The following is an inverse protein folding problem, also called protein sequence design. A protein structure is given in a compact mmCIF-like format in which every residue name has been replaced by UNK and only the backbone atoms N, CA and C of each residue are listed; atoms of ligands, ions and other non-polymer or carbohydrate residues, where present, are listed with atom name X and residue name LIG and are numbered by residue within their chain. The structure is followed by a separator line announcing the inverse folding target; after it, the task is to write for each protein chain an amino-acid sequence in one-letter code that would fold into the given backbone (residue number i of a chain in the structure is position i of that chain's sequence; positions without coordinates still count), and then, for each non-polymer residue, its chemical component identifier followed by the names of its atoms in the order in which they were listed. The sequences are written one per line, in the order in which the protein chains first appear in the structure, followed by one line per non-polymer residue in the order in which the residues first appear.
data_IF_221865551804
#
_entry.id   IF_221865551804
#
_cell.length_a   1.000
_cell.length_b   1.000
_cell.length_c   1.000
_cell.angle_alpha   90.00
_cell.angle_beta   90.00
_cell.angle_gamma   90.00
#
_symmetry.space_group_name_H-M   'P 1'
#
loop_
_entity.id
_entity.type
_entity.pdbx_description
1 polymer ?
#
# COMPACT_ATOMS: atom_id res chain seq x y z
N UNK A 1 9.07 28.80 -15.31
CA UNK A 1 7.70 28.25 -15.30
C UNK A 1 7.26 27.35 -15.58
N UNK A 2 7.02 26.22 -14.66
CA UNK A 2 5.42 25.27 -14.60
C UNK A 2 5.40 24.62 -13.70
N UNK A 3 3.98 25.05 -13.06
CA UNK A 3 2.93 25.01 -12.49
C UNK A 3 2.42 23.76 -12.52
N UNK A 4 2.73 23.09 -11.75
CA UNK A 4 1.52 21.91 -11.69
C UNK A 4 1.62 21.37 -10.22
N UNK A 5 0.09 22.01 -9.67
CA UNK A 5 -0.63 21.61 -8.60
C UNK A 5 -1.65 20.33 -8.41
N UNK A 6 -0.53 18.88 -7.57
CA UNK A 6 -1.33 18.54 -6.97
C UNK A 6 -0.09 17.40 -6.24
N UNK A 7 0.38 18.81 -5.52
CA UNK A 7 1.51 17.89 -3.85
C UNK A 7 0.90 17.86 -3.01
N UNK A 8 0.65 16.62 -3.15
CA UNK A 8 0.52 15.56 -1.85
C UNK A 8 1.52 15.92 -0.79
N UNK A 9 0.89 16.07 0.22
CA UNK A 9 2.55 16.42 1.68
C UNK A 9 3.38 15.72 1.22
N UNK A 10 3.34 14.59 0.84
CA UNK A 10 4.72 13.50 0.60
C UNK A 10 5.27 14.39 -0.65
N UNK A 11 5.08 14.87 -1.54
CA UNK A 11 5.83 14.69 -2.48
C UNK A 11 6.60 15.95 -2.37
N UNK A 12 5.90 16.97 -1.52
CA UNK A 12 6.78 17.82 -1.10
C UNK A 12 8.24 17.45 -0.36
N UNK A 13 8.02 16.65 0.31
CA UNK A 13 9.07 15.89 1.21
C UNK A 13 10.04 15.31 0.40
N UNK A 14 9.55 14.88 -0.93
CA UNK A 14 10.04 14.28 -2.18
C UNK A 14 11.21 15.32 -2.84
N UNK A 15 10.55 16.62 -2.89
CA UNK A 15 11.09 17.41 -3.66
C UNK A 15 11.87 18.40 -2.95
N UNK A 16 12.28 18.36 -2.20
CA UNK A 16 13.10 19.09 -1.03
C UNK A 16 14.75 18.18 -1.02
N UNK A 17 14.60 16.57 -0.52
CA UNK A 17 15.29 16.26 -0.34
C UNK A 17 16.08 15.27 -1.63
N UNK A 18 15.87 15.19 -2.65
CA UNK A 18 16.69 15.06 -4.27
C UNK A 18 15.64 15.51 -5.30
N UNK A 19 16.06 16.75 -5.73
CA UNK A 19 15.55 17.57 -7.13
C UNK A 19 15.51 16.30 -8.29
N UNK A 20 16.52 16.00 -8.50
CA UNK A 20 17.37 15.55 -9.71
C UNK A 20 16.67 13.56 -9.45
N UNK A 21 16.56 13.44 -8.30
CA UNK A 21 15.86 11.71 -8.27
C UNK A 21 14.14 12.08 -9.23
N UNK A 22 13.63 12.78 -8.65
CA UNK A 22 12.05 12.92 -8.98
C UNK A 22 11.58 12.97 -9.93
N UNK A 23 12.65 13.30 -11.35
CA UNK A 23 12.37 12.88 -12.98
C UNK A 23 12.77 12.09 -13.60
N UNK A 24 14.09 11.11 -12.97
CA UNK A 24 14.47 9.61 -13.75
C UNK A 24 13.33 8.37 -13.05
N UNK A 25 13.13 8.71 -11.87
CA UNK A 25 12.21 7.72 -11.78
C UNK A 25 10.88 7.84 -12.28
N UNK A 26 10.37 9.02 -12.76
CA UNK A 26 8.95 8.83 -13.11
C UNK A 26 8.95 7.94 -14.91
N UNK A 27 10.39 8.69 -14.95
CA UNK A 27 10.79 8.03 -17.00
C UNK A 27 10.90 6.73 -16.84
N UNK A 28 11.63 6.32 -15.74
CA UNK A 28 12.34 4.85 -15.96
C UNK A 28 10.91 4.01 -15.60
N UNK A 29 10.09 4.26 -14.54
CA UNK A 29 8.78 3.54 -14.18
C UNK A 29 7.87 3.55 -15.63
N UNK A 30 7.65 4.65 -16.15
CA UNK A 30 7.38 4.68 -17.41
C UNK A 30 7.71 3.65 -18.57
N UNK A 31 8.62 3.66 -18.95
CA UNK A 31 8.99 3.09 -19.77
C UNK A 31 9.11 1.45 -19.42
N UNK A 32 9.61 0.51 -18.04
CA UNK A 32 10.11 -0.57 -18.26
C UNK A 32 8.58 -1.59 -17.77
N UNK A 33 7.47 -0.40 -17.03
CA UNK A 33 6.60 -1.59 -16.56
C UNK A 33 4.90 -1.32 -16.95
N UNK A 34 5.08 -0.80 -17.77
CA UNK A 34 3.55 -0.86 -18.31
C UNK A 34 3.92 -1.25 -20.18
N UNK A 35 2.94 -2.17 -20.02
CA UNK A 35 2.50 -2.77 -20.83
C UNK A 35 0.68 -2.07 -21.19
N UNK A 36 0.84 -1.06 -22.22
CA UNK A 36 -0.49 0.14 -21.91
C UNK A 36 -2.03 -1.18 -22.00
N UNK A 37 -1.83 -2.56 -22.98
CA UNK A 37 -2.64 -3.09 -23.05
C UNK A 37 -3.34 -4.28 -21.96
N UNK A 38 -3.34 -4.55 -20.77
CA UNK A 38 -3.02 -4.83 -19.81
C UNK A 38 -4.65 -4.17 -18.87
N UNK A 39 -4.36 -2.85 -18.88
CA UNK A 39 -5.18 -1.76 -18.17
C UNK A 39 -6.23 -1.68 -18.70
N UNK A 40 -6.28 -2.00 -20.14
CA UNK A 40 -7.64 -1.10 -21.01
C UNK A 40 -9.22 -3.14 -20.72
N UNK A 41 -8.26 -3.40 -20.65
CA UNK A 41 -9.64 -4.88 -20.51
C UNK A 41 -10.30 -4.37 -19.45
N UNK A 42 -9.72 -4.03 -18.51
CA UNK A 42 -11.01 -3.92 -17.11
C UNK A 42 -11.63 -2.24 -17.24
N UNK A 43 -11.84 -1.19 -18.25
CA UNK A 43 -12.37 -0.22 -18.40
C UNK A 43 -13.10 -0.58 -19.31
N UNK A 44 -13.54 -1.60 -19.59
CA UNK A 44 -14.61 -1.71 -20.61
C UNK A 44 -16.24 -1.99 -20.64
N UNK A 45 -16.10 -3.06 -19.69
CA UNK A 45 -17.34 -2.92 -18.97
C UNK A 45 -18.63 -2.27 -18.07
N UNK A 46 -18.29 -1.17 -18.40
CA UNK A 46 -19.15 0.55 -17.47
C UNK A 46 -20.40 0.69 -18.61
N UNK A 47 -21.24 -0.03 -18.81
CA UNK A 47 -22.68 0.36 -19.09
C UNK A 47 -23.73 -0.42 -18.43
N UNK A 48 -25.02 -0.18 -17.58
CA UNK A 48 -25.80 -0.66 -17.18
C UNK A 48 -25.85 -1.43 -15.91
N UNK A 49 -26.26 -0.52 -14.95
CA UNK A 49 -26.84 -1.16 -13.80
C UNK A 49 -28.44 -1.97 -14.13
N UNK A 50 -29.07 -2.85 -14.06
CA UNK A 50 -30.16 -3.07 -14.31
C UNK A 50 -31.66 -2.56 -13.11
N UNK A 51 -33.04 -2.00 -13.52
CA UNK A 51 -33.37 -1.56 -12.72
C UNK A 51 -33.76 -2.43 -11.28
N UNK A 52 -33.96 -4.21 -11.18
CA UNK A 52 -34.78 -4.65 -10.39
C UNK A 52 -33.66 -5.42 -10.19
N UNK A 53 -33.02 -4.78 -8.93
CA UNK A 53 -31.70 -5.89 -8.41
C UNK A 53 -32.37 -7.10 -6.91
N UNK A 54 -33.05 -7.42 -7.77
CA UNK A 54 -33.78 -8.72 -6.53
C UNK A 54 -33.21 -9.71 -5.85
N UNK A 55 -31.55 -9.74 -5.80
CA UNK A 55 -30.88 -10.73 -4.76
C UNK A 55 -31.52 -10.72 -3.53
N UNK A 56 -31.78 -9.87 -2.72
CA UNK A 56 -32.12 -10.03 -1.87
C UNK A 56 -32.56 -10.99 -1.29
N UNK A 57 -33.77 -11.76 -2.48
CA UNK A 57 -34.72 -12.63 -1.86
C UNK A 57 -33.84 -14.21 -1.83
N UNK A 58 -32.86 -14.13 -2.80
CA UNK A 58 -31.85 -15.47 -3.02
C UNK A 58 -30.59 -15.46 -1.97
N UNK A 59 -30.40 -14.58 -1.35
CA UNK A 59 -29.06 -14.26 -0.28
C UNK A 59 -29.78 -13.80 0.93
N UNK A 60 -29.51 -14.85 2.21
CA UNK A 60 -29.75 -14.57 3.45
C UNK A 60 -28.56 -14.64 4.80
N UNK A 61 -28.74 -13.98 5.77
CA UNK A 61 -27.64 -13.85 6.57
C UNK A 61 -28.11 -14.58 8.17
N UNK A 62 -29.33 -15.44 8.08
CA UNK A 62 -29.74 -15.88 9.50
C UNK A 62 -29.36 -17.33 9.43
N UNK A 63 -28.91 -17.70 10.78
CA UNK A 63 -28.61 -19.09 10.97
C UNK A 63 -30.15 -20.17 11.20
N UNK A 64 -30.68 -20.59 9.94
CA UNK A 64 -31.45 -21.02 9.45
C UNK A 64 -30.94 -22.91 9.91
N UNK A 65 -31.90 -23.50 10.29
CA UNK A 65 -31.57 -24.99 10.99
C UNK A 65 -31.17 -25.77 9.30
N UNK A 66 -30.11 -25.99 9.48
CA UNK A 66 -29.60 -27.03 8.41
C UNK A 66 -30.40 -28.09 8.32
N UNK A 67 -31.57 -28.18 7.31
CA UNK A 67 -32.39 -29.60 7.35
C UNK A 67 -31.23 -30.52 6.89
N UNK A 68 -31.22 -32.07 7.56
CA UNK A 68 -30.00 -33.12 8.10
C UNK A 68 -30.20 -33.32 7.09
N UNK A 69 -31.15 -33.54 6.20
CA UNK A 69 -31.38 -35.01 5.20
C UNK A 69 -31.41 -33.87 3.76
N UNK A 70 -31.32 -32.81 3.79
CA UNK A 70 -31.48 -32.33 2.38
C UNK A 70 -29.90 -32.24 1.74
N UNK A 71 -29.30 -32.52 0.21
CA UNK A 71 -28.45 -32.19 -0.32
C UNK A 71 -27.72 -30.79 -0.38
N UNK A 72 -26.98 -30.11 0.52
CA UNK A 72 -26.26 -28.70 0.64
C UNK A 72 -24.69 -28.92 -0.09
N UNK A 73 -25.16 -28.02 -0.83
CA UNK A 73 -23.34 -27.35 -1.74
C UNK A 73 -22.56 -26.22 -0.32
N UNK A 74 -21.03 -26.48 0.26
CA UNK A 74 -20.72 -25.48 0.26
C UNK A 74 -19.38 -25.33 0.01
N UNK A 75 -19.18 -23.61 -0.27
CA UNK A 75 -18.00 -23.17 -0.49
C UNK A 75 -17.00 -22.75 0.72
N UNK A 76 -15.68 -22.65 -0.48
CA UNK A 76 -14.80 -22.33 0.82
C UNK A 76 -13.25 -21.51 -0.13
N UNK A 77 -13.15 -21.14 0.39
CA UNK A 77 -11.69 -20.69 0.30
C UNK A 77 -10.28 -20.00 1.07
N UNK A 78 -9.64 -20.51 0.40
CA UNK A 78 -8.33 -20.94 1.17
C UNK A 78 -6.65 -19.82 1.22
N UNK A 79 -6.07 -19.56 1.83
CA UNK A 79 -4.95 -18.49 1.40
C UNK A 79 -4.25 -19.45 2.09
N UNK A 80 -2.55 -19.39 1.95
CA UNK A 80 -1.12 -19.52 2.83
C UNK A 80 -0.46 -18.87 1.75
N UNK A 81 1.22 -18.96 2.06
CA UNK A 81 2.00 -18.62 1.74
C UNK A 81 2.63 -19.21 0.25
N UNK A 82 1.85 -20.34 0.23
CA UNK A 82 2.11 -22.03 -0.98
C UNK A 82 1.84 -21.29 -2.06
N UNK A 83 0.07 -20.69 -2.10
CA UNK A 83 -0.48 -20.66 -2.90
C UNK A 83 -1.85 -20.00 -2.30
N UNK A 84 -3.13 -20.29 -3.04
CA UNK A 84 -4.17 -19.98 -3.23
C UNK A 84 -5.39 -20.76 -3.62
N UNK A 85 -6.36 -21.73 -2.70
CA UNK A 85 -7.41 -22.94 -3.26
C UNK A 85 -9.06 -22.38 -3.12
N UNK A 86 -9.30 -22.69 -3.84
CA UNK A 86 -11.05 -22.36 -3.73
C UNK A 86 -11.70 -23.75 -4.33
N UNK A 87 -12.94 -24.04 -3.77
CA UNK A 87 -12.94 -24.81 -3.48
C UNK A 87 -15.32 -24.81 -3.51
N UNK A 88 -16.18 -26.16 -3.76
CA UNK A 88 -17.40 -26.13 -3.44
C UNK A 88 -17.17 -27.90 -3.10
N UNK A 89 -17.89 -28.30 -1.97
CA UNK A 89 -18.62 -29.33 -1.90
C UNK A 89 -20.20 -29.77 -2.01
N UNK A 90 -20.53 -30.85 -2.46
CA UNK A 90 -21.63 -31.12 -2.08
C UNK A 90 -21.62 -32.21 -1.35
N UNK A 91 -22.54 -32.03 -0.31
CA UNK A 91 -22.96 -32.80 0.99
C UNK A 91 -24.36 -33.79 1.04
N UNK A 92 -24.58 -34.87 0.98
CA UNK A 92 -25.70 -35.71 1.14
C UNK A 92 -25.43 -36.87 2.14
N UNK A 93 -26.30 -37.30 3.45
CA UNK A 93 -26.03 -38.31 4.27
C UNK A 93 -24.85 -37.66 4.69
N UNK A 94 -24.17 -36.65 5.32
CA UNK A 94 -22.99 -36.13 5.58
C UNK A 94 -21.87 -37.29 5.18
N UNK A 95 -22.25 -37.33 3.67
CA UNK A 95 -20.50 -37.72 2.93
C UNK A 95 -20.60 -36.41 1.51
N UNK A 96 -19.51 -36.18 1.34
CA UNK A 96 -19.17 -35.78 0.48
C UNK A 96 -19.40 -36.69 -0.95
N UNK A 97 -20.22 -36.30 -2.00
CA UNK A 97 -20.78 -37.02 -2.87
C UNK A 97 -20.17 -36.44 -4.33
N UNK A 98 -19.76 -35.29 -4.38
CA UNK A 98 -18.99 -34.46 -5.29
C UNK A 98 -18.06 -32.92 -4.89
N UNK A 99 -16.49 -32.97 -5.48
CA UNK A 99 -16.37 -31.77 -4.98
C UNK A 99 -15.74 -31.10 -6.34
N UNK A 100 -15.46 -29.86 -6.15
CA UNK A 100 -14.79 -29.59 -6.87
C UNK A 100 -13.52 -28.80 -6.86
N UNK A 101 -11.80 -28.83 -6.79
CA UNK A 101 -10.94 -27.78 -6.52
C UNK A 101 -10.23 -27.43 -7.36
N UNK A 102 -10.13 -26.11 -6.79
CA UNK A 102 -9.39 -24.81 -8.13
C UNK A 102 -8.07 -24.60 -7.38
N UNK A 103 -6.79 -24.48 -7.94
CA UNK A 103 -5.62 -24.14 -7.64
C UNK A 103 -5.13 -23.02 -8.17
N UNK A 104 -5.11 -22.16 -7.49
CA UNK A 104 -5.36 -20.44 -7.68
C UNK A 104 -3.47 -20.28 -7.50
N UNK A 105 -2.95 -19.12 -8.19
CA UNK A 105 -1.88 -18.05 -8.24
C UNK A 105 -1.87 -17.79 -6.55
N UNK A 106 -0.41 -18.40 -6.03
CA UNK A 106 -0.42 -17.29 -4.80
C UNK A 106 -0.62 -15.60 -4.70
N UNK A 107 -0.47 -14.86 -5.67
CA UNK A 107 -0.82 -13.88 -5.57
C UNK A 107 -2.21 -13.34 -5.71
N UNK A 108 -2.98 -14.64 -5.97
CA UNK A 108 -4.49 -14.12 -5.75
C UNK A 108 -5.01 -14.17 -4.26
N UNK A 109 -6.26 -13.71 -4.08
CA UNK A 109 -6.35 -13.31 -2.55
C UNK A 109 -7.10 -14.25 -2.26
N UNK A 110 -7.78 -14.60 -1.17
CA UNK A 110 -8.70 -15.32 -0.47
C UNK A 110 -10.24 -14.65 -0.85
N UNK A 111 -10.46 -13.23 -1.06
CA UNK A 111 -11.70 -13.36 -1.60
C UNK A 111 -11.76 -13.78 -3.22
N UNK A 112 -10.83 -13.80 -3.84
CA UNK A 112 -11.10 -14.11 -5.14
C UNK A 112 -11.24 -15.57 -5.39
N UNK A 113 -10.66 -16.21 -4.34
CA UNK A 113 -10.73 -17.83 -4.25
C UNK A 113 -11.94 -17.97 -3.87
N UNK A 114 -12.94 -17.23 -2.58
CA UNK A 114 -14.49 -17.49 -2.32
C UNK A 114 -15.16 -17.30 -3.42
N UNK A 115 -15.41 -16.16 -4.15
CA UNK A 115 -15.83 -15.45 -4.91
C UNK A 115 -15.93 -16.82 -6.52
N UNK A 116 -15.14 -17.06 -6.37
CA UNK A 116 -14.66 -18.00 -7.70
C UNK A 116 -15.71 -19.96 -7.11
N UNK A 117 -15.34 -19.69 -5.61
CA UNK A 117 -15.93 -21.23 -5.53
C UNK A 117 -17.57 -21.29 -5.65
N UNK A 118 -17.85 -20.00 -5.09
CA UNK A 118 -19.42 -19.66 -5.04
C UNK A 118 -19.55 -19.89 -7.15
N UNK A 119 -19.10 -19.05 -7.75
CA UNK A 119 -19.50 -18.73 -8.78
C UNK A 119 -19.60 -20.85 -9.61
N UNK A 120 -18.52 -21.26 -9.05
CA UNK A 120 -18.38 -22.65 -9.61
C UNK A 120 -19.70 -23.38 -8.98
N UNK A 121 -19.97 -23.30 -7.68
CA UNK A 121 -20.76 -24.06 -7.29
C UNK A 121 -22.11 -23.74 -7.81
N UNK A 122 -22.63 -22.71 -8.47
CA UNK A 122 -24.08 -21.71 -8.98
C UNK A 122 -23.85 -22.20 -10.57
N UNK A 123 -22.35 -22.77 -10.75
CA UNK A 123 -22.94 -22.97 -12.20
C UNK A 123 -22.69 -25.30 -11.84
N UNK A 124 -22.46 -25.97 -11.04
CA UNK A 124 -22.62 -26.84 -10.60
C UNK A 124 -24.32 -27.63 -10.30
N UNK A 125 -24.86 -26.22 -9.51
CA UNK A 125 -26.24 -26.42 -8.63
C UNK A 125 -27.17 -26.20 -10.13
N UNK A 126 -27.15 -25.29 -11.17
CA UNK A 126 -28.17 -24.80 -12.37
C UNK A 126 -28.05 -25.93 -13.14
N UNK A 127 -27.50 -27.27 -12.96
CA UNK A 127 -28.11 -27.94 -13.72
C UNK A 127 -29.27 -29.18 -12.51
N UNK A 128 -29.39 -28.61 -11.80
CA UNK A 128 -30.16 -29.67 -10.46
C UNK A 128 -31.67 -29.62 -10.48
N UNK A 129 -32.20 -28.34 -11.06
CA UNK A 129 -33.65 -27.90 -11.24
C UNK A 129 -34.48 -28.06 -9.89
N UNK A 130 -33.81 -28.46 -8.89
CA UNK A 130 -34.11 -27.61 -7.48
C UNK A 130 -34.32 -26.84 -6.45
N UNK A 131 -34.94 -26.25 -5.83
CA UNK A 131 -34.01 -25.37 -4.73
C UNK A 131 -33.05 -25.95 -4.11
N UNK A 132 -32.28 -24.59 -3.79
CA UNK A 132 -31.02 -25.18 -3.31
C UNK A 132 -29.83 -24.59 -3.04
N UNK A 133 -29.27 -24.72 -1.43
CA UNK A 133 -28.87 -23.64 -0.97
C UNK A 133 -27.53 -23.79 -0.92
N UNK A 134 -26.81 -22.68 -1.50
CA UNK A 134 -25.54 -22.72 -1.29
C UNK A 134 -24.57 -22.29 0.16
N UNK A 135 -24.08 -22.66 0.85
CA UNK A 135 -23.55 -22.44 2.01
C UNK A 135 -22.01 -21.67 1.53
N UNK A 136 -21.65 -20.71 2.26
CA UNK A 136 -20.60 -19.76 2.57
C UNK A 136 -20.56 -19.28 3.48
N UNK A 137 -19.05 -19.32 4.60
CA UNK A 137 -19.00 -18.32 5.28
C UNK A 137 -17.98 -17.33 5.01
N UNK A 138 -18.03 -16.51 4.14
CA UNK A 138 -17.83 -15.96 3.50
C UNK A 138 -18.48 -14.59 3.17
N UNK A 139 -18.63 -13.64 4.46
CA UNK A 139 -19.60 -12.91 4.58
C UNK A 139 -19.27 -12.01 3.89
N UNK A 140 -17.62 -11.15 3.72
CA UNK A 140 -17.37 -10.54 2.38
C UNK A 140 -17.33 -10.69 0.69
N UNK A 141 -17.72 -11.70 0.63
CA UNK A 141 -18.24 -12.55 -0.62
C UNK A 141 -19.56 -12.22 -1.11
N UNK A 142 -20.75 -12.36 0.06
CA UNK A 142 -21.97 -12.24 -0.37
C UNK A 142 -22.46 -10.75 -0.16
N UNK A 143 -21.47 -10.05 0.91
CA UNK A 143 -21.56 -8.44 0.91
C UNK A 143 -21.27 -7.65 -0.50
N UNK A 144 -20.54 -8.37 -1.06
CA UNK A 144 -20.03 -7.66 -2.64
C UNK A 144 -21.15 -8.33 -3.82
N UNK A 145 -21.72 -9.59 -3.50
CA UNK A 145 -22.54 -10.26 -4.60
C UNK A 145 -23.94 -9.42 -4.09
N UNK A 146 -23.97 -8.66 -2.80
CA UNK A 146 -25.13 -8.04 -2.57
C UNK A 146 -25.14 -6.38 -3.27
N UNK A 147 -23.98 -5.87 -3.64
CA UNK A 147 -23.93 -4.55 -4.20
C UNK A 147 -24.15 -4.68 -5.50
N UNK A 148 -24.90 -3.95 -6.18
CA UNK A 148 -25.67 -3.90 -7.47
C UNK A 148 -24.66 -2.85 -8.18
N UNK A 149 -23.53 -2.10 -7.45
CA UNK A 149 -22.81 -1.14 -8.18
C UNK A 149 -21.30 -1.99 -7.98
N UNK A 150 -21.02 -3.07 -7.48
CA UNK A 150 -19.92 -3.88 -7.82
C UNK A 150 -19.35 -3.89 -9.05
N UNK A 151 -17.80 -3.43 -9.33
CA UNK A 151 -17.13 -3.83 -10.41
C UNK A 151 -16.47 -4.72 -10.34
N UNK A 152 -16.42 -5.76 -9.91
CA UNK A 152 -15.62 -6.90 -9.99
C UNK A 152 -16.68 -7.86 -10.94
N UNK A 153 -15.52 -8.21 -11.94
CA UNK A 153 -16.47 -8.95 -13.10
C UNK A 153 -16.77 -10.21 -12.38
N UNK A 154 -16.25 -10.81 -11.87
CA UNK A 154 -16.96 -12.23 -11.29
C UNK A 154 -17.93 -12.66 -10.37
N UNK A 155 -18.23 -10.84 -9.91
CA UNK A 155 -19.30 -10.81 -8.63
C UNK A 155 -20.39 -10.46 -9.40
N UNK A 156 -20.32 -9.83 -11.04
CA UNK A 156 -21.52 -9.69 -11.96
C UNK A 156 -21.76 -11.04 -12.81
N UNK A 157 -20.80 -11.73 -12.75
CA UNK A 157 -21.25 -12.66 -13.42
C UNK A 157 -22.06 -13.79 -12.47
N UNK A 158 -21.56 -13.68 -11.21
CA UNK A 158 -22.57 -14.43 -9.96
C UNK A 158 -23.76 -13.62 -10.06
N UNK A 159 -24.13 -12.99 -10.11
CA UNK A 159 -25.17 -11.88 -10.18
C UNK A 159 -26.12 -11.73 -11.11
N UNK A 160 -25.70 -12.15 -12.51
CA UNK A 160 -26.71 -12.76 -13.46
C UNK A 160 -26.73 -14.18 -13.31
N UNK A 161 -25.68 -14.93 -12.80
CA UNK A 161 -26.34 -16.57 -12.78
C UNK A 161 -27.14 -16.83 -11.91
N UNK A 162 -27.39 -15.75 -10.46
CA UNK A 162 -28.39 -16.21 -9.58
C UNK A 162 -29.30 -15.61 -10.20
N UNK A 163 -29.53 -14.15 -11.19
CA UNK A 163 -31.18 -14.18 -11.58
C UNK A 163 -31.73 -14.77 -12.47
N UNK A 164 -30.49 -15.58 -13.31
CA UNK A 164 -31.25 -16.40 -14.51
C UNK A 164 -31.79 -17.98 -13.51
N UNK A 165 -30.73 -18.14 -11.96
CA UNK A 165 -31.47 -18.97 -11.45
C UNK A 165 -32.01 -18.59 -10.32
N UNK A 166 -33.36 -18.93 -10.70
CA UNK A 166 -33.90 -18.23 -9.06
C UNK A 166 -34.05 -19.16 -7.88
N UNK A 167 -33.63 -20.65 -8.53
CA UNK A 167 -33.98 -21.86 -7.53
C UNK A 167 -32.99 -21.63 -6.77
N UNK A 168 -31.64 -21.32 -6.88
CA UNK A 168 -30.79 -21.23 -6.27
C UNK A 168 -30.29 -20.21 -5.20
N UNK A 169 -30.26 -20.56 -3.68
CA UNK A 169 -30.26 -19.57 -2.72
C UNK A 169 -28.50 -19.28 -2.07
N UNK A 170 -27.90 -18.49 -1.55
CA UNK A 170 -26.90 -18.47 -1.36
C UNK A 170 -27.06 -18.34 0.51
N UNK A 171 -26.95 -18.94 1.25
CA UNK A 171 -26.92 -18.75 2.94
C UNK A 171 -25.67 -18.37 3.43
N UNK A 172 -25.25 -17.37 4.20
CA UNK A 172 -24.41 -17.14 5.03
C UNK A 172 -24.45 -18.35 6.54
N UNK A 173 -23.53 -18.87 7.02
CA UNK A 173 -23.32 -19.48 7.85
C UNK A 173 -22.00 -18.83 8.67
N UNK A 174 -22.24 -19.46 10.06
CA UNK A 174 -20.64 -18.84 10.72
C UNK A 174 -19.49 -20.03 10.98
N UNK A 175 -18.92 -19.31 10.59
CA UNK A 175 -16.93 -20.74 10.59
C UNK A 175 -16.51 -20.89 11.87
N UNK A 176 -15.90 -21.88 11.64
CA UNK A 176 -15.87 -22.94 12.78
C UNK A 176 -16.48 -22.97 13.97
N UNK A 177 -18.12 -22.96 13.32
CA UNK A 177 -19.33 -24.26 14.57
C UNK A 177 -19.55 -25.25 14.86
N UNK A 178 -18.66 -26.41 14.22
CA UNK A 178 -18.65 -27.85 13.72
C UNK A 178 -19.78 -27.98 12.66
N UNK A 179 -19.71 -27.10 11.87
CA UNK A 179 -20.58 -27.59 10.69
C UNK A 179 -19.85 -28.34 9.41
N UNK A 180 -20.37 -29.79 9.58
CA UNK A 180 -19.69 -30.43 8.78
C UNK A 180 -19.09 -30.00 7.00
N UNK A 181 -20.21 -29.86 6.76
CA UNK A 181 -20.10 -29.36 5.29
C UNK A 181 -19.05 -28.36 5.16
N UNK A 182 -19.07 -27.30 6.24
CA UNK A 182 -17.81 -26.21 6.49
C UNK A 182 -16.52 -26.47 6.64
N UNK A 183 -16.70 -27.43 7.20
CA UNK A 183 -15.44 -27.87 7.59
C UNK A 183 -14.70 -28.89 7.09
N UNK A 184 -15.79 -29.93 5.66
CA UNK A 184 -15.04 -30.37 4.42
C UNK A 184 -14.65 -29.29 3.43
N UNK A 185 -15.69 -28.39 3.63
CA UNK A 185 -14.83 -27.35 2.82
C UNK A 185 -14.00 -26.45 2.81
N UNK A 186 -13.48 -26.05 3.91
CA UNK A 186 -12.50 -25.66 4.30
C UNK A 186 -10.83 -26.47 4.16
N UNK A 187 -11.06 -27.80 4.52
CA UNK A 187 -10.28 -28.86 4.34
C UNK A 187 -9.97 -28.83 2.61
N UNK A 188 -11.00 -28.95 2.22
CA UNK A 188 -11.04 -29.11 0.61
C UNK A 188 -10.16 -27.74 0.23
N UNK A 189 -10.44 -26.99 0.59
CA UNK A 189 -10.12 -25.53 -0.26
C UNK A 189 -8.37 -25.43 0.12
N UNK A 190 -7.54 -26.01 1.58
CA UNK A 190 -6.45 -26.25 1.34
C UNK A 190 -6.08 -27.35 0.97
N UNK A 191 -6.20 -28.15 1.13
CA UNK A 191 -5.83 -29.56 -0.38
C UNK A 191 -5.95 -28.74 -1.83
N UNK A 192 -6.86 -27.77 -2.03
CA UNK A 192 -6.75 -27.26 -3.57
C UNK A 192 -5.37 -26.27 -3.50
N UNK A 193 -4.69 -25.99 -2.76
CA UNK A 193 -3.32 -25.25 -2.87
C UNK A 193 -2.19 -26.18 -3.71
N UNK A 194 -2.16 -27.80 -3.36
CA UNK A 194 -1.35 -28.84 -3.87
C UNK A 194 -1.99 -29.42 -4.78
N UNK A 195 -3.35 -29.71 -4.35
CA UNK A 195 -3.92 -31.02 -5.36
C UNK A 195 -4.45 -30.61 -6.76
N UNK A 196 -5.21 -29.52 -6.06
CA UNK A 196 -5.88 -29.01 -6.95
C UNK A 196 -6.37 -29.00 -8.71
N UNK A 197 -6.87 -28.58 -9.22
CA UNK A 197 -7.02 -28.27 -10.87
C UNK A 197 -6.38 -26.67 -11.43
N UNK A 198 -5.34 -26.27 -11.82
CA UNK A 198 -4.66 -25.24 -12.17
C UNK A 198 -5.91 -24.41 -12.59
N UNK A 199 -6.47 -23.74 -12.03
CA UNK A 199 -7.21 -22.68 -12.62
C UNK A 199 -6.60 -21.27 -12.25
N UNK A 200 -6.94 -20.12 -13.93
CA UNK A 200 -5.80 -19.31 -13.84
C UNK A 200 -6.81 -17.47 -13.91
N UNK A 201 -6.47 -17.37 -12.57
CA UNK A 201 -7.32 -15.90 -12.49
C UNK A 201 -6.01 -14.86 -12.66
N UNK A 202 -6.79 -13.65 -12.88
CA UNK A 202 -5.93 -12.22 -13.03
C UNK A 202 -5.42 -11.72 -11.76
N UNK A 203 -4.26 -11.65 -11.22
CA UNK A 203 -3.73 -11.14 -10.11
C UNK A 203 -4.65 -9.76 -9.46
N UNK A 204 -5.00 -9.64 -8.17
CA UNK A 204 -5.77 -8.35 -7.57
C UNK A 204 -5.44 -7.23 -8.11
N UNK A 205 -5.94 -6.11 -8.32
CA UNK A 205 -5.10 -4.86 -8.57
C UNK A 205 -4.50 -4.14 -7.47
N UNK A 206 -4.86 -4.89 -6.26
CA UNK A 206 -4.46 -4.43 -4.92
C UNK A 206 -2.64 -5.09 -4.46
N UNK A 207 -2.57 -6.53 -5.22
CA UNK A 207 -1.62 -6.96 -5.14
C UNK A 207 -0.10 -6.52 -6.43
N UNK A 208 -0.88 -6.30 -7.29
CA UNK A 208 0.05 -5.53 -8.54
C UNK A 208 0.36 -4.07 -8.23
N UNK A 209 -0.33 -3.11 -7.47
CA UNK A 209 -0.20 -1.56 -6.42
C UNK A 209 0.98 -2.60 -5.59
N UNK A 210 1.19 -3.22 -5.15
CA UNK A 210 2.14 -3.97 -3.65
C UNK A 210 3.01 -3.68 -4.58
N UNK A 211 3.33 -4.46 -5.41
CA UNK A 211 4.65 -5.51 -6.46
C UNK A 211 5.15 -4.02 -6.91
N UNK A 212 4.34 -3.53 -7.76
CA UNK A 212 4.65 -1.62 -8.02
C UNK A 212 5.44 -1.20 -7.12
N UNK A 213 4.98 -0.67 -6.16
CA UNK A 213 5.44 0.29 -5.05
C UNK A 213 6.65 -0.56 -3.78
N UNK A 214 6.80 -1.76 -3.99
CA UNK A 214 7.99 -2.88 -3.88
C UNK A 214 8.98 -2.41 -4.92
N UNK A 215 9.04 -2.41 -6.22
CA UNK A 215 10.23 -2.02 -7.00
C UNK A 215 10.41 -0.91 -7.20
N UNK A 216 9.77 0.08 -6.80
CA UNK A 216 9.62 1.57 -6.50
C UNK A 216 10.54 1.57 -5.41
N UNK A 217 10.29 1.02 -4.57
CA UNK A 217 11.44 1.63 -3.32
C UNK A 217 12.42 1.05 -3.61
N UNK A 218 12.96 -0.21 -4.08
CA UNK A 218 13.94 -0.83 -4.25
C UNK A 218 14.60 0.03 -5.04
N UNK A 219 14.32 0.41 -6.37
CA UNK A 219 14.99 1.20 -6.89
C UNK A 219 15.09 3.09 -6.41
N UNK A 220 14.66 3.05 -5.33
CA UNK A 220 14.47 4.31 -4.65
C UNK A 220 15.97 4.13 -3.73
N UNK A 221 15.52 2.66 -2.90
CA UNK A 221 16.84 2.24 -2.14
C UNK A 221 18.24 2.36 -2.60
N UNK A 222 18.45 1.43 -3.94
CA UNK A 222 19.53 1.28 -4.64
C UNK A 222 20.06 3.17 -5.22
N UNK A 223 19.14 3.93 -5.54
CA UNK A 223 20.03 4.91 -6.31
C UNK A 223 20.06 5.55 -4.48
N UNK A 224 19.32 6.06 -3.97
CA UNK A 224 19.94 6.46 -2.08
C UNK A 224 21.02 5.58 -2.03
N UNK A 225 21.25 4.59 -1.85
CA UNK A 225 22.42 3.92 -1.33
C UNK A 225 23.87 4.02 -2.22
N UNK A 226 23.63 4.37 -3.43
CA UNK A 226 24.63 4.50 -4.75
C UNK A 226 25.04 6.16 -4.85
N UNK A 227 23.91 6.75 -4.45
CA UNK A 227 24.08 8.53 -5.25
C UNK A 227 24.79 9.19 -4.10
N UNK A 228 25.27 10.22 -4.94
CA UNK A 228 26.62 11.06 -4.08
C UNK A 228 25.74 12.49 -3.45
N UNK A 229 24.52 12.66 -3.49
CA UNK A 229 24.15 13.62 -3.30
C UNK A 229 23.43 13.37 -1.86
N UNK A 230 23.04 14.22 -0.80
CA UNK A 230 22.49 14.26 -0.13
C UNK A 230 22.79 13.48 1.01
N UNK A 231 24.22 13.13 1.21
CA UNK A 231 24.92 11.93 2.20
C UNK A 231 24.64 12.48 3.30
N UNK A 232 24.69 13.69 3.69
CA UNK A 232 24.39 14.24 4.64
C UNK A 232 23.06 13.88 5.69
N UNK A 233 21.49 13.68 5.02
CA UNK A 233 20.74 13.04 5.07
C UNK A 233 20.72 11.26 5.10
N UNK A 234 21.35 11.09 4.15
CA UNK A 234 21.22 9.60 4.29
C UNK A 234 22.17 9.18 5.70
N UNK A 235 23.18 9.71 6.01
CA UNK A 235 23.70 8.75 7.19
C UNK A 235 22.68 8.84 8.43
N UNK A 236 21.70 9.57 8.47
CA UNK A 236 20.89 9.47 9.09
C UNK A 236 19.54 8.81 8.68
N UNK A 237 18.91 8.73 8.04
CA UNK A 237 17.85 8.40 7.18
C UNK A 237 17.98 7.33 6.10
N UNK A 238 19.24 6.13 6.47
CA UNK A 238 19.79 5.45 5.28
C UNK A 238 18.75 4.67 4.54
N UNK A 239 17.31 4.27 5.39
CA UNK A 239 16.12 4.08 4.79
C UNK A 239 15.23 4.78 4.29
N UNK A 240 15.21 4.22 2.51
CA UNK A 240 13.80 4.61 2.35
C UNK A 240 12.73 4.66 2.45
N UNK A 241 11.26 5.35 3.07
CA UNK A 241 9.87 5.27 3.44
C UNK A 241 9.18 6.34 2.79
N UNK A 242 8.00 5.53 2.47
CA UNK A 242 6.97 6.20 2.26
C UNK A 242 6.41 7.54 3.32
N UNK A 243 6.81 7.17 4.20
CA UNK A 243 6.86 7.94 5.82
C UNK A 243 7.07 8.73 5.85
N UNK A 244 6.81 9.88 6.83
CA UNK A 244 7.80 10.99 6.96
C UNK A 244 8.28 10.83 7.86
N UNK A 245 9.43 11.41 7.99
CA UNK A 245 10.80 11.17 8.59
C UNK A 245 10.24 11.87 10.34
N UNK A 246 9.23 13.24 10.14
CA UNK A 246 8.71 13.62 11.29
C UNK A 246 9.93 14.76 11.36
N UNK A 247 10.45 15.10 10.88
CA UNK A 247 11.52 16.60 11.29
C UNK A 247 10.24 17.69 10.56
N UNK A 248 10.57 18.79 10.94
CA UNK A 248 9.78 20.02 10.34
C UNK A 248 11.01 20.78 9.91
N UNK A 249 10.57 22.10 9.50
CA UNK A 249 11.27 22.57 8.31
C UNK A 249 12.63 23.10 8.84
N UNK A 250 12.73 23.65 9.89
CA UNK A 250 13.90 24.22 10.63
C UNK A 250 15.12 22.73 10.91
N UNK A 251 14.53 21.72 11.22
CA UNK A 251 15.60 20.55 11.28
C UNK A 251 15.41 20.01 10.40
N UNK A 252 15.01 19.83 8.86
CA UNK A 252 15.05 19.47 7.54
C UNK A 252 16.26 20.57 6.98
N UNK A 253 16.40 21.68 7.15
CA UNK A 253 17.29 23.09 6.44
C UNK A 253 18.45 22.85 7.31
N UNK A 254 18.80 22.33 8.36
CA UNK A 254 19.20 21.97 9.55
C UNK A 254 20.47 20.82 8.62
N UNK A 255 20.23 20.16 8.73
CA UNK A 255 20.35 18.48 8.58
C UNK A 255 21.02 18.61 7.15
N UNK A 256 20.30 19.20 6.02
CA UNK A 256 20.52 19.21 4.59
C UNK A 256 21.54 20.29 4.54
N UNK A 257 21.76 21.30 5.57
CA UNK A 257 22.77 22.53 5.13
C UNK A 257 22.62 23.00 3.87
N UNK A 258 20.52 22.97 3.68
CA UNK A 258 20.25 23.78 2.74
C UNK A 258 19.83 25.05 3.59
N UNK A 259 19.81 26.07 3.10
CA UNK A 259 18.93 27.96 3.09
C UNK A 259 18.74 28.27 4.63
N UNK A 260 19.39 28.55 5.73
CA UNK A 260 20.08 29.63 5.12
C UNK A 260 21.66 29.83 4.82
N UNK A 261 22.23 28.68 4.97
CA UNK A 261 23.41 28.50 4.78
C UNK A 261 24.40 29.21 3.59
N UNK A 262 25.37 30.63 4.19
CA UNK A 262 26.52 31.01 3.35
C UNK A 262 27.13 30.13 2.25
N UNK A 263 27.36 29.26 2.86
CA UNK A 263 27.92 27.65 2.03
C UNK A 263 26.99 27.07 1.09
N UNK A 264 26.01 26.82 1.39
CA UNK A 264 24.67 26.68 0.84
C UNK A 264 24.85 27.75 -0.46
N UNK A 265 24.46 28.87 0.06
CA UNK A 265 24.14 29.95 -1.34
C UNK A 265 25.37 30.32 -2.28
N UNK A 266 26.67 30.07 -1.45
CA UNK A 266 28.02 29.96 -2.38
C UNK A 266 27.90 28.81 -3.82
N UNK A 267 27.89 27.66 -2.81
CA UNK A 267 27.46 26.35 -3.85
C UNK A 267 26.47 26.80 -5.03
N UNK A 268 25.24 27.00 -4.46
CA UNK A 268 24.30 27.27 -5.73
C UNK A 268 24.43 28.73 -6.65
N UNK A 269 25.71 29.46 -6.38
CA UNK A 269 26.18 31.12 -7.02
C UNK A 269 25.35 31.73 -6.94
N UNK A 270 24.67 32.06 -5.67
CA UNK A 270 23.61 33.03 -5.26
C UNK A 270 23.75 33.86 -4.27
N UNK A 271 26.15 33.61 -3.65
CA UNK A 271 26.66 34.47 -3.50
C UNK A 271 28.04 34.46 -3.85
N UNK A 272 28.99 35.25 -3.74
CA UNK A 272 30.64 35.04 -4.01
C UNK A 272 31.21 34.60 -2.57
N UNK A 273 31.04 34.55 -1.92
CA UNK A 273 32.13 33.52 -0.66
C UNK A 273 30.69 32.93 0.49
N UNK A 274 31.20 31.98 0.80
CA UNK A 274 30.80 31.12 2.10
C UNK A 274 31.21 31.63 3.32
N UNK A 275 31.65 32.47 3.32
CA UNK A 275 31.80 32.88 5.08
C UNK A 275 30.37 33.64 5.85
N UNK A 276 30.34 33.27 6.72
CA UNK A 276 29.92 33.81 7.95
C UNK A 276 30.23 35.51 8.21
N UNK A 277 29.54 36.25 8.63
CA UNK A 277 29.54 37.85 8.99
C UNK A 277 31.07 37.56 10.14
N UNK A 278 31.13 36.73 10.88
CA UNK A 278 32.27 36.45 11.79
C UNK A 278 33.96 36.28 11.09
N UNK A 279 33.40 35.69 9.75
CA UNK A 279 34.38 35.72 8.72
C UNK A 279 35.03 34.37 8.91
N UNK A 280 34.33 33.19 9.49
CA UNK A 280 34.75 32.02 9.50
C UNK A 280 33.05 31.30 8.50
N UNK A 281 33.47 30.16 7.78
CA UNK A 281 32.52 29.16 6.85
C UNK A 281 31.58 29.18 7.66
N UNK A 282 30.09 29.82 6.63
CA UNK A 282 29.05 29.49 6.91
C UNK A 282 28.44 28.34 6.40
N UNK A 283 28.56 27.73 7.51
CA UNK A 283 27.55 26.22 7.58
C UNK A 283 27.22 25.42 8.71
N UNK A 284 26.17 24.74 8.91
CA UNK A 284 24.82 24.65 10.22
C UNK A 284 26.16 23.97 11.25
N UNK A 285 27.38 23.38 11.40
CA UNK A 285 28.07 23.24 11.93
C UNK A 285 28.67 24.56 13.24
N UNK A 286 28.95 25.38 12.11
CA UNK A 286 29.72 26.71 12.86
C UNK A 286 28.64 26.97 13.41
N UNK A 287 27.48 27.63 12.44
CA UNK A 287 26.11 28.19 13.33
C UNK A 287 25.75 27.29 14.83
N UNK A 288 26.12 26.24 14.69
CA UNK A 288 25.53 25.20 16.11
C UNK A 288 26.52 25.33 16.98
N UNK A 289 27.88 25.55 16.95
CA UNK A 289 28.93 25.06 17.80
C UNK A 289 29.69 26.22 18.31
N UNK A 290 30.20 27.42 17.08
CA UNK A 290 31.20 28.40 17.57
C UNK A 290 30.79 29.66 16.83
N UNK A 291 29.48 29.82 16.32
CA UNK A 291 29.36 31.09 15.67
C UNK A 291 28.87 32.62 17.18
N UNK A 292 30.06 33.49 17.07
CA UNK A 292 29.88 34.18 17.82
C UNK A 292 28.16 35.05 18.01
N UNK A 293 27.47 35.46 16.74
CA UNK A 293 26.11 35.47 16.91
C UNK A 293 25.15 34.49 17.30
N UNK A 294 25.22 33.13 17.27
CA UNK A 294 24.52 31.98 17.63
C UNK A 294 24.87 31.32 19.28
N UNK A 295 25.93 32.32 20.04
CA UNK A 295 26.24 32.15 21.17
C UNK A 295 24.90 31.31 22.18
N UNK A 296 23.64 31.66 22.25
CA UNK A 296 23.06 31.20 23.16
C UNK A 296 22.35 29.52 22.84
N UNK A 297 22.90 29.13 21.79
CA UNK A 297 21.88 28.01 21.33
C UNK A 297 23.35 27.44 21.27
N UNK A 298 24.34 27.48 21.10
CA UNK A 298 25.45 26.55 21.06
C UNK A 298 25.22 25.14 21.39
N UNK A 299 25.73 24.12 20.79
CA UNK A 299 25.57 22.83 21.38
C UNK A 299 27.16 22.33 21.09
N UNK A 300 27.95 21.24 21.99
CA UNK A 300 28.97 20.75 22.51
C UNK A 300 29.63 20.65 20.91
N UNK A 301 31.14 21.29 20.62
CA UNK A 301 31.37 21.07 19.80
C UNK A 301 31.64 19.40 19.53
N UNK A 302 31.16 18.48 18.50
CA UNK A 302 31.68 17.19 18.18
C UNK A 302 33.28 17.05 18.05
N UNK A 303 33.63 15.96 17.98
CA UNK A 303 35.05 15.23 17.72
C UNK A 303 34.53 15.46 15.96
N UNK A 304 35.51 14.60 15.05
CA UNK A 304 34.84 14.65 13.70
C UNK A 304 34.74 13.28 13.79
N UNK A 305 35.07 12.17 14.75
CA UNK A 305 34.39 10.82 14.41
C UNK A 305 33.20 10.65 14.98
N UNK A 306 32.47 12.00 16.00
CA UNK A 306 31.04 12.09 16.79
C UNK A 306 30.46 12.67 15.93
N UNK A 307 30.65 13.27 14.95
CA UNK A 307 29.77 13.99 14.32
C UNK A 307 28.33 13.61 13.97
N UNK A 308 27.95 12.36 13.42
CA UNK A 308 26.99 11.54 12.69
C UNK A 308 25.98 11.34 14.67
N UNK A 309 26.56 10.88 15.17
CA UNK A 309 25.90 10.26 16.04
C UNK A 309 25.67 11.98 17.34
N UNK A 310 26.32 12.76 17.55
CA UNK A 310 25.91 13.99 18.13
C UNK A 310 24.61 14.82 17.55
N UNK A 311 24.69 14.58 15.79
CA UNK A 311 23.55 14.98 14.89
C UNK A 311 22.62 14.00 14.80
N UNK A 312 22.56 12.62 15.06
CA UNK A 312 21.48 12.22 15.87
C UNK A 312 21.13 12.64 17.47
N UNK A 313 21.73 13.02 18.20
CA UNK A 313 21.04 12.88 19.55
C UNK A 313 20.57 14.32 19.22
N UNK A 314 20.65 15.69 18.60
CA UNK A 314 20.16 16.67 18.56
C UNK A 314 18.69 16.52 17.49
N UNK A 315 18.45 15.24 17.15
CA UNK A 315 17.43 14.91 16.37
C UNK A 315 15.93 13.78 17.35
N UNK A 316 16.91 13.26 18.14
CA UNK A 316 16.11 12.34 19.14
C UNK A 316 15.55 13.18 20.34
N UNK A 317 16.22 13.78 21.07
CA UNK A 317 15.84 14.70 21.96
C UNK A 317 15.24 16.06 22.14
N UNK A 318 13.92 16.21 22.51
CA UNK A 318 13.00 16.99 22.36
C UNK A 318 13.83 18.26 22.56
N UNK A 319 14.43 18.57 23.97
CA UNK A 319 15.04 19.44 24.12
C UNK A 319 15.69 20.71 23.33
N UNK A 320 16.50 19.83 22.73
CA UNK A 320 17.85 19.48 21.71
C UNK A 320 17.00 20.36 20.32
N UNK A 321 16.36 19.30 19.88
CA UNK A 321 15.13 19.76 19.12
C UNK A 321 14.55 21.37 19.04
N UNK A 322 14.15 21.39 20.26
CA UNK A 322 13.60 23.09 20.75
C UNK A 322 14.71 24.42 20.68
N UNK A 323 15.78 23.73 20.83
CA UNK A 323 17.24 24.12 20.60
C UNK A 323 17.41 24.91 19.22
N UNK A 324 17.36 23.86 18.74
CA UNK A 324 17.89 23.88 17.38
C UNK A 324 16.78 24.66 16.28
N UNK A 325 15.34 24.53 16.72
CA UNK A 325 14.49 25.43 15.92
C UNK A 325 13.95 26.85 16.50
N UNK A 326 15.02 26.77 17.45
CA UNK A 326 14.91 28.39 17.87
C UNK A 326 16.48 29.16 17.22
N UNK A 327 17.67 28.08 17.12
CA UNK A 327 18.63 28.94 16.36
C UNK A 327 18.44 28.97 15.02
N UNK A 328 17.73 28.06 14.27
CA UNK A 328 17.15 28.11 13.13
C UNK A 328 16.07 28.88 12.53
N UNK A 329 15.37 29.82 13.25
CA UNK A 329 14.53 30.71 13.31
C UNK A 329 15.21 31.83 13.23
N UNK A 330 16.22 32.25 14.40
CA UNK A 330 16.97 33.14 14.42
C UNK A 330 18.31 33.75 13.04
N UNK A 331 18.43 32.27 12.01
CA UNK A 331 19.06 32.41 11.32
C UNK A 331 18.43 32.54 10.18
N UNK A 332 17.26 32.33 10.20
CA UNK A 332 16.43 32.86 9.17
C UNK A 332 15.81 34.35 9.14
N UNK A 333 15.48 34.94 10.23
CA UNK A 333 14.92 35.69 10.08
C UNK A 333 16.24 37.24 10.64
N UNK A 334 16.97 36.94 10.85
CA UNK A 334 18.25 37.58 11.49
C UNK A 334 19.44 37.55 10.19
N UNK A 335 18.74 36.91 8.70
CA UNK A 335 19.58 36.93 7.58
C UNK A 335 20.31 38.38 6.68
N UNK A 336 19.83 39.13 7.15
CA UNK A 336 20.37 40.67 6.90
C UNK A 336 21.40 41.08 7.77
N UNK A 337 21.52 40.45 9.19
CA UNK A 337 22.37 40.68 10.06
C UNK A 337 23.87 39.32 10.01
N UNK A 338 23.54 38.67 9.08
CA UNK A 338 24.03 37.29 9.37
C UNK A 338 24.94 37.39 7.82
N UNK A 339 24.33 37.86 6.50
CA UNK A 339 24.74 38.31 5.17
C UNK A 339 24.71 39.39 4.84
N UNK A 340 26.23 40.03 5.20
CA UNK A 340 27.13 41.27 4.48
C UNK A 340 26.89 41.51 2.54
N UNK A 341 25.44 42.50 2.64
CA UNK A 341 25.35 42.28 1.03
C UNK A 341 26.86 43.00 0.55
N UNK A 342 27.27 42.68 0.33
CA UNK A 342 28.14 43.56 -0.83
C UNK A 342 27.62 44.22 -1.99
N UNK A 343 27.30 45.30 -1.96
CA UNK A 343 26.88 45.82 -3.47
C UNK A 343 28.25 45.53 -4.83
#
# INVERSE_FOLDING_TARGET
MFTSACASRTALQFHILCPSCSSKIFIQLFHRSIQPNRLREQKQWNSHSPPNFLLHNQISFGENRIDSEAKAIYTDGSKTDEGTGSTYCILENYGIIASWQGKLDRSNSVFQAEILAIRMAIEAASSLHRPIKIWTDSLSSLMAILNPKSHHSMVREIQTLLLSHTHIHLRWLKARVGYLGNECADQLAKEAITKGYSFLLPKPLSYLKSEIKSAALSIWQDNWDNGETGRSTHDIVPGVSNKPVGWNREEIMFVTGHRPFPSYLHRFNLRTHDNCSCGEKGDPMHYATKCRFTFPWHFQTPTVSLKLQWLKNILTNNLSRIRLRLLMRFICDENNLIVEDNH
#
